data_IF_595882687654
#
_entry.id   IF_595882687654
#
_cell.length_a   1.000
_cell.length_b   1.000
_cell.length_c   1.000
_cell.angle_alpha   90.00
_cell.angle_beta   90.00
_cell.angle_gamma   90.00
#
_symmetry.space_group_name_H-M   'P 1'
#
loop_
_entity.id
_entity.type
_entity.pdbx_description
1 polymer ?
#
# COMPACT_ATOMS: atom_id res chain seq x y z
N UNK A 1 -3.93 -21.16 -65.81
CA UNK A 1 -2.29 -20.63 -65.19
C UNK A 1 -2.37 -20.01 -64.12
N UNK A 2 -1.86 -20.14 -63.13
CA UNK A 2 -0.65 -19.59 -61.58
C UNK A 2 -2.25 -19.15 -61.21
N UNK A 3 -1.94 -19.39 -60.11
CA UNK A 3 -1.31 -19.44 -58.72
C UNK A 3 -1.36 -17.73 -58.46
N UNK A 4 -1.94 -17.73 -57.09
CA UNK A 4 -1.22 -17.39 -56.29
C UNK A 4 -1.88 -17.02 -54.80
N UNK A 5 -2.29 -17.59 -53.69
CA UNK A 5 -2.52 -17.32 -52.41
C UNK A 5 -2.00 -16.55 -51.82
N UNK A 6 -2.41 -15.22 -51.03
CA UNK A 6 -1.32 -14.61 -50.21
C UNK A 6 -2.29 -14.64 -48.47
N UNK A 7 -1.32 -15.39 -47.80
CA UNK A 7 -1.83 -15.70 -46.72
C UNK A 7 -1.46 -13.93 -45.79
N UNK A 8 -2.74 -13.53 -45.55
CA UNK A 8 -2.38 -12.32 -44.46
C UNK A 8 -2.11 -12.96 -43.17
N UNK A 9 -0.73 -12.98 -42.84
CA UNK A 9 -0.16 -13.44 -41.35
C UNK A 9 -0.74 -12.25 -40.50
N UNK A 10 -1.22 -12.77 -39.22
CA UNK A 10 -1.58 -12.19 -38.48
C UNK A 10 -0.32 -11.88 -37.33
N UNK A 11 0.46 -11.16 -37.40
CA UNK A 11 1.19 -10.43 -36.64
C UNK A 11 0.94 -9.81 -35.41
N UNK A 12 0.55 -11.03 -33.95
CA UNK A 12 0.27 -10.35 -32.66
C UNK A 12 1.62 -10.10 -32.08
N UNK A 13 1.70 -9.11 -32.08
CA UNK A 13 3.08 -8.38 -30.98
C UNK A 13 2.71 -8.63 -29.56
N UNK A 14 3.14 -9.42 -29.29
CA UNK A 14 2.97 -9.80 -27.64
C UNK A 14 4.30 -8.82 -26.79
N UNK A 15 4.08 -7.70 -26.83
CA UNK A 15 5.12 -6.62 -25.75
C UNK A 15 4.43 -7.59 -24.32
N UNK A 16 5.90 -7.98 -24.18
CA UNK A 16 6.24 -8.55 -22.72
C UNK A 16 6.29 -7.65 -21.89
N UNK A 17 5.83 -6.92 -20.69
CA UNK A 17 5.57 -6.12 -20.01
C UNK A 17 6.86 -6.86 -18.76
N UNK A 18 8.28 -6.60 -18.79
CA UNK A 18 9.21 -7.00 -17.78
C UNK A 18 8.88 -6.61 -16.77
N UNK A 19 7.10 -7.41 -15.74
CA UNK A 19 7.48 -6.63 -14.20
C UNK A 19 8.53 -6.95 -13.77
N UNK A 20 9.15 -5.43 -13.35
CA UNK A 20 10.00 -5.64 -12.50
C UNK A 20 9.65 -6.11 -11.04
N UNK A 21 10.03 -7.48 -10.73
CA UNK A 21 9.87 -7.64 -9.18
C UNK A 21 10.40 -7.21 -8.37
N UNK A 22 10.29 -6.23 -7.90
CA UNK A 22 10.98 -5.97 -6.14
C UNK A 22 10.51 -7.14 -6.01
N UNK A 23 11.44 -7.70 -4.83
CA UNK A 23 11.10 -8.53 -3.64
C UNK A 23 9.78 -8.03 -2.78
N UNK A 24 8.65 -8.32 -2.19
CA UNK A 24 8.15 -8.01 -1.52
C UNK A 24 8.78 -7.63 0.14
N UNK A 25 8.31 -6.63 0.48
CA UNK A 25 8.78 -6.23 1.72
C UNK A 25 8.78 -7.21 2.79
N UNK A 26 9.63 -7.57 3.70
CA UNK A 26 9.45 -8.12 4.78
C UNK A 26 9.10 -7.36 5.86
N UNK A 27 8.81 -8.16 7.02
CA UNK A 27 8.48 -7.09 8.37
C UNK A 27 9.98 -6.68 8.91
N UNK A 28 9.59 -5.47 9.61
CA UNK A 28 10.36 -4.66 10.41
C UNK A 28 11.23 -3.89 9.49
N UNK A 29 11.42 -4.46 8.55
CA UNK A 29 12.29 -3.38 7.44
C UNK A 29 11.21 -2.27 7.13
N UNK A 30 12.34 -1.08 6.90
CA UNK A 30 11.89 0.18 6.59
C UNK A 30 11.29 0.41 5.07
N UNK A 31 10.54 1.02 4.97
CA UNK A 31 9.66 0.51 3.34
C UNK A 31 9.21 2.59 3.29
N UNK A 32 9.22 2.21 1.98
CA UNK A 32 8.79 4.12 1.33
C UNK A 32 7.13 3.29 0.96
N UNK A 33 6.28 4.33 0.93
CA UNK A 33 4.72 4.04 0.47
C UNK A 33 4.71 5.38 -0.11
N UNK A 34 3.41 5.11 -0.98
CA UNK A 34 2.88 6.51 -1.95
C UNK A 34 1.43 6.06 -2.07
N UNK A 35 0.90 6.57 -1.88
CA UNK A 35 -0.86 6.76 -1.59
C UNK A 35 -1.61 5.92 -2.83
N UNK A 36 -2.24 4.86 -2.93
CA UNK A 36 -2.96 4.04 -3.88
C UNK A 36 -1.58 2.99 -4.88
N UNK A 37 -0.69 2.86 -3.99
CA UNK A 37 0.46 2.05 -4.36
C UNK A 37 0.29 0.83 -3.55
N UNK A 38 -0.08 -0.31 -3.94
CA UNK A 38 0.07 -0.97 -2.68
C UNK A 38 1.72 -1.70 -2.60
N UNK A 39 1.56 -1.89 -1.19
CA UNK A 39 2.72 -2.46 -0.45
C UNK A 39 2.60 -4.31 -0.35
N UNK A 40 3.09 -4.97 -1.04
CA UNK A 40 3.04 -6.61 -1.08
C UNK A 40 3.69 -7.34 0.72
N UNK A 41 2.84 -7.45 0.94
CA UNK A 41 3.22 -8.04 2.37
C UNK A 41 2.88 -10.10 2.71
N UNK A 42 3.73 -10.79 2.87
CA UNK A 42 3.25 -12.27 2.76
C UNK A 42 1.81 -12.36 3.28
N UNK A 43 1.21 -11.61 4.10
CA UNK A 43 -0.06 -11.78 4.95
C UNK A 43 -1.18 -10.99 4.11
N UNK A 44 -1.04 -9.93 3.35
CA UNK A 44 -1.81 -8.94 2.82
C UNK A 44 -0.69 -7.99 1.61
N UNK A 45 -1.68 -7.45 1.07
CA UNK A 45 -1.25 -5.92 0.41
C UNK A 45 -1.67 -5.12 1.43
N UNK A 46 -0.90 -3.83 2.05
CA UNK A 46 -1.06 -2.78 2.48
C UNK A 46 -0.87 -1.19 1.25
N UNK A 47 -2.27 -0.81 1.47
CA UNK A 47 -2.23 0.78 0.50
C UNK A 47 -2.52 1.56 1.62
N UNK A 48 -1.76 2.76 1.37
CA UNK A 48 -1.60 4.19 2.11
C UNK A 48 -2.98 4.53 1.23
N UNK A 49 -3.98 5.26 2.09
CA UNK A 49 -5.08 5.39 1.54
C UNK A 49 -5.32 7.67 0.87
N UNK A 50 -5.01 7.89 2.15
CA UNK A 50 -4.83 9.28 2.72
C UNK A 50 -4.75 9.50 4.07
N UNK A 51 -4.34 10.97 4.51
CA UNK A 51 -4.78 11.61 5.79
C UNK A 51 -6.32 12.52 5.31
N UNK A 52 -6.88 11.98 7.14
CA UNK A 52 -7.91 12.32 7.25
C UNK A 52 -7.33 13.34 8.62
N UNK A 53 -8.13 14.66 8.85
CA UNK A 53 -8.30 15.57 10.30
C UNK A 53 -9.43 14.93 10.60
N UNK A 54 -9.96 14.65 12.14
CA UNK A 54 -10.53 14.73 12.97
C UNK A 54 -10.17 15.62 14.33
N UNK A 55 -11.63 16.26 14.27
CA UNK A 55 -11.66 17.48 15.72
C UNK A 55 -11.50 16.76 17.02
N UNK A 56 -11.29 17.09 17.80
CA UNK A 56 -11.27 17.16 19.08
C UNK A 56 -11.77 17.63 20.18
N UNK A 57 -12.89 17.72 20.65
CA UNK A 57 -13.35 19.04 21.51
C UNK A 57 -12.45 19.03 23.20
N UNK A 58 -11.73 18.38 23.25
CA UNK A 58 -10.51 18.34 24.31
C UNK A 58 -8.93 19.17 24.07
N UNK A 59 -8.61 18.58 22.10
CA UNK A 59 -7.45 18.79 21.82
C UNK A 59 -8.01 19.51 20.79
N UNK A 60 -7.65 21.08 20.85
CA UNK A 60 -8.06 21.95 19.90
C UNK A 60 -7.22 21.53 18.62
N UNK A 61 -6.07 21.57 18.49
CA UNK A 61 -5.20 21.11 17.10
C UNK A 61 -6.11 20.01 16.70
N UNK A 62 -6.59 19.19 17.37
CA UNK A 62 -7.27 17.40 16.53
C UNK A 62 -6.43 16.47 15.94
N UNK A 63 -6.64 15.63 15.37
CA UNK A 63 -5.25 14.42 15.06
C UNK A 63 -5.74 14.19 14.02
N UNK A 64 -4.85 14.24 13.03
CA UNK A 64 -4.40 13.58 11.76
C UNK A 64 -4.41 12.33 11.97
N UNK A 65 -4.88 11.45 10.81
CA UNK A 65 -4.77 10.14 10.77
C UNK A 65 -4.50 9.89 9.55
N UNK A 66 -3.27 8.75 8.91
CA UNK A 66 -3.01 8.20 8.28
C UNK A 66 -3.39 6.84 8.08
N UNK A 67 -4.41 6.87 7.29
CA UNK A 67 -5.19 5.87 6.37
C UNK A 67 -4.79 4.92 5.88
N UNK A 68 -4.96 3.37 5.95
CA UNK A 68 -4.40 2.55 5.01
C UNK A 68 -5.12 1.19 4.96
N UNK A 69 -5.51 0.90 3.71
CA UNK A 69 -6.09 -0.72 3.53
C UNK A 69 -5.42 -1.70 3.96
N UNK A 70 -5.70 -2.70 4.55
CA UNK A 70 -5.48 -4.24 4.21
C UNK A 70 -6.26 -5.17 3.51
N UNK A 71 -5.55 -5.77 2.64
CA UNK A 71 -6.16 -6.40 1.83
C UNK A 71 -5.68 -8.01 1.85
N UNK A 72 -6.27 -9.20 1.80
CA UNK A 72 -6.22 -10.64 1.22
C UNK A 72 -7.39 -11.45 0.65
N UNK A 73 -7.18 -11.14 -0.78
CA UNK A 73 -8.00 -12.09 -1.51
C UNK A 73 -9.49 -10.83 -1.46
N UNK A 74 -10.43 -11.61 -0.91
CA UNK A 74 -12.10 -11.16 -0.54
C UNK A 74 -12.40 -9.83 1.00
N UNK A 75 -11.10 -10.40 1.91
CA UNK A 75 -10.88 -9.71 2.94
C UNK A 75 -10.50 -8.41 2.91
N UNK A 76 -10.98 -7.03 3.73
CA UNK A 76 -10.34 -5.86 3.07
C UNK A 76 -10.78 -5.46 4.91
N UNK A 77 -9.66 -4.43 5.28
CA UNK A 77 -9.73 -3.55 6.51
C UNK A 77 -9.10 -2.25 6.20
N UNK A 78 -9.48 -1.51 7.01
CA UNK A 78 -8.49 -0.02 7.26
C UNK A 78 -7.42 -0.02 8.90
N UNK A 79 -6.89 0.13 9.04
CA UNK A 79 -6.04 0.62 9.93
C UNK A 79 -5.40 2.09 9.59
N UNK A 80 -5.65 2.78 10.79
CA UNK A 80 -5.12 4.11 11.02
C UNK A 80 -4.25 4.35 11.76
N UNK A 81 -3.05 5.43 11.47
CA UNK A 81 -2.36 5.48 12.26
C UNK A 81 -1.88 7.17 12.64
N UNK A 82 -1.66 7.52 14.01
CA UNK A 82 -1.65 8.66 14.17
C UNK A 82 -0.70 8.77 15.62
N UNK A 83 0.36 10.26 15.04
CA UNK A 83 1.18 10.87 16.28
C UNK A 83 0.81 10.67 17.65
N UNK A 84 -0.54 10.78 17.34
CA UNK A 84 -1.55 11.35 18.78
C UNK A 84 -1.10 12.26 19.25
N UNK A 85 -0.95 13.04 20.23
CA UNK A 85 -0.16 14.43 21.11
C UNK A 85 1.44 14.54 21.33
N UNK A 86 1.99 13.72 20.62
CA UNK A 86 3.72 13.46 20.50
C UNK A 86 4.11 12.23 21.16
N UNK A 87 3.13 11.42 21.92
CA UNK A 87 3.86 9.46 22.21
C UNK A 87 3.68 9.43 20.83
N UNK A 88 4.90 8.55 19.99
CA UNK A 88 4.54 8.28 18.67
C UNK A 88 4.71 6.87 19.12
N UNK A 89 3.76 5.86 18.90
CA UNK A 89 3.90 4.39 18.99
C UNK A 89 3.17 3.62 17.74
N UNK A 90 3.43 2.58 17.41
CA UNK A 90 3.02 1.58 16.54
C UNK A 90 1.76 1.68 16.34
N UNK A 91 1.05 1.37 15.45
CA UNK A 91 -0.83 0.97 15.59
C UNK A 91 -0.61 -0.16 15.70
N UNK A 92 -1.66 -0.58 16.55
CA UNK A 92 -1.97 -2.32 16.85
C UNK A 92 -2.85 -3.01 16.04
N UNK A 93 -2.77 -4.18 15.76
CA UNK A 93 -4.18 -4.51 14.43
C UNK A 93 -3.91 -5.34 14.64
N UNK A 94 -5.27 -6.97 14.84
CA UNK A 94 -5.54 -7.39 13.87
C UNK A 94 -5.98 -8.18 12.24
N UNK A 95 -5.22 -8.91 12.18
CA UNK A 95 -5.67 -9.36 10.68
C UNK A 95 -5.73 -11.04 10.22
N UNK A 96 -7.10 -11.58 9.91
CA UNK A 96 -6.97 -12.58 9.89
C UNK A 96 -6.71 -13.78 11.02
N UNK A 97 -6.56 -13.42 11.79
CA UNK A 97 -6.52 -13.90 13.50
C UNK A 97 -4.77 -13.91 14.30
N UNK A 98 -4.06 -12.78 13.34
CA UNK A 98 -2.75 -12.77 13.62
C UNK A 98 -2.60 -11.26 13.97
N UNK A 99 -1.56 -11.08 14.60
CA UNK A 99 -1.60 -9.71 15.37
C UNK A 99 -0.46 -9.22 14.56
N UNK A 100 -0.71 -7.69 14.11
CA UNK A 100 0.40 -7.27 13.62
C UNK A 100 0.92 -4.92 13.78
N UNK A 101 1.78 -4.97 13.80
CA UNK A 101 2.21 -3.22 14.67
C UNK A 101 2.04 -2.91 13.02
N UNK A 102 1.51 -1.19 12.64
CA UNK A 102 2.09 -0.60 11.95
C UNK A 102 2.95 0.70 11.93
N UNK A 103 4.11 0.67 12.12
CA UNK A 103 4.91 1.20 13.25
C UNK A 103 5.73 2.92 11.36
N UNK A 104 5.05 4.20 11.78
CA UNK A 104 5.66 5.11 10.36
C UNK A 104 6.65 5.88 11.50
N UNK A 105 7.70 5.57 10.96
CA UNK A 105 8.71 6.65 11.18
C UNK A 105 8.42 7.99 10.79
N UNK A 106 8.67 9.47 11.26
CA UNK A 106 8.58 10.44 10.36
C UNK A 106 9.96 10.72 9.48
N UNK A 107 10.12 11.00 8.55
CA UNK A 107 11.53 11.55 8.35
C UNK A 107 11.19 12.81 8.37
N UNK A 108 11.45 13.45 9.57
CA UNK A 108 12.01 14.88 9.94
C UNK A 108 12.96 15.40 8.40
N UNK A 109 12.39 15.65 7.58
CA UNK A 109 12.74 16.44 6.40
C UNK A 109 12.59 18.14 6.95
N UNK A 110 12.94 18.37 8.05
CA UNK A 110 13.12 19.43 7.86
C UNK A 110 14.13 20.05 6.84
N UNK A 111 13.46 20.60 6.00
CA UNK A 111 14.16 22.17 5.56
C UNK A 111 14.84 23.32 5.83
#
# INVERSE_FOLDING_TARGET
MAKKLITCGLLILMMALAACRSEPPGYGVKVTFKQGQPLQFPDFSLTYLGQRHVDSPTFKPGFTYLDFKLQQGALEQTVSWSSGTGDIGPALFEFNGRQFSLELSYAEEFG
#
